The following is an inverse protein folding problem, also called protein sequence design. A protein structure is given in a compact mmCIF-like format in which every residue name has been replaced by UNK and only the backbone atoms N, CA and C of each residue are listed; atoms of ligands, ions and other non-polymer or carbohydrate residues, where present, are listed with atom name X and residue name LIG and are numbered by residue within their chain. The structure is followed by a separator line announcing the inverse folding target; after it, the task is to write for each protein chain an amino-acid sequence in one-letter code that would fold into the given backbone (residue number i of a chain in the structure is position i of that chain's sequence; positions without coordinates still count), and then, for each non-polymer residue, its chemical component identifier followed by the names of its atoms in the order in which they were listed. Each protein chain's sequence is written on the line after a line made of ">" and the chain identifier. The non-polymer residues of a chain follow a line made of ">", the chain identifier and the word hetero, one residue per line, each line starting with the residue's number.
data_IF_952670848574
#
_entry.id   IF_952670848574
#
_cell.length_a   1.000
_cell.length_b   1.000
_cell.length_c   1.000
_cell.angle_alpha   90.00
_cell.angle_beta   90.00
_cell.angle_gamma   90.00
#
_symmetry.space_group_name_H-M   'P 1'
#
loop_
_entity.id
_entity.type
_entity.pdbx_description
1 polymer ?
#
# COMPACT_ATOMS: atom_id res chain seq x y z
N UNK A 1 16.54 0.03 -31.00
CA UNK A 1 16.95 -0.32 -29.71
C UNK A 1 15.87 -0.14 -28.84
N UNK A 2 15.18 -2.11 -28.74
CA UNK A 2 13.79 -1.81 -27.94
C UNK A 2 14.23 -2.83 -26.98
N UNK A 3 14.06 -2.96 -25.62
CA UNK A 3 14.08 -4.25 -24.96
C UNK A 3 12.62 -3.72 -23.95
N UNK A 4 11.59 -4.04 -24.45
CA UNK A 4 10.15 -3.87 -22.98
C UNK A 4 10.32 -5.20 -22.46
N UNK A 5 11.18 -5.56 -20.80
CA UNK A 5 10.93 -6.65 -20.41
C UNK A 5 9.12 -7.06 -19.93
N UNK A 6 8.47 -7.50 -20.45
CA UNK A 6 7.34 -8.22 -20.45
C UNK A 6 7.79 -9.67 -19.43
N UNK A 7 7.14 -9.77 -18.30
CA UNK A 7 6.77 -11.04 -17.69
C UNK A 7 5.64 -12.15 -17.33
N UNK A 8 5.24 -12.66 -18.38
CA UNK A 8 3.83 -13.07 -17.33
C UNK A 8 4.60 -14.73 -17.26
N UNK A 9 3.25 -15.44 -16.40
CA UNK A 9 3.56 -16.86 -16.02
C UNK A 9 2.61 -17.77 -16.45
N UNK A 10 2.43 -18.18 -17.06
CA UNK A 10 1.45 -19.23 -18.18
C UNK A 10 1.57 -20.53 -17.42
N UNK A 11 0.96 -20.96 -16.62
CA UNK A 11 0.45 -22.53 -16.79
C UNK A 11 1.20 -23.19 -16.22
N UNK A 12 0.44 -23.76 -14.72
CA UNK A 12 0.50 -25.20 -14.26
C UNK A 12 -1.06 -25.81 -14.04
N UNK A 13 -1.51 -26.76 -14.42
CA UNK A 13 -3.05 -26.88 -14.18
C UNK A 13 -3.40 -27.88 -12.95
N UNK A 14 -4.88 -27.18 -12.72
CA UNK A 14 -5.97 -28.52 -13.08
C UNK A 14 -5.89 -29.46 -11.36
N UNK A 15 -6.70 -29.46 -10.46
CA UNK A 15 -7.86 -29.88 -10.06
C UNK A 15 -9.01 -30.01 -9.77
N UNK A 16 -10.25 -30.13 -10.12
CA UNK A 16 -11.41 -29.59 -9.47
C UNK A 16 -11.38 -30.41 -7.88
N UNK A 17 -12.45 -29.95 -7.06
CA UNK A 17 -12.92 -30.65 -5.99
C UNK A 17 -14.04 -29.68 -5.15
N UNK A 18 -15.30 -29.76 -5.41
CA UNK A 18 -16.72 -28.72 -5.11
C UNK A 18 -16.40 -29.84 -3.25
N UNK A 19 -16.62 -28.70 -2.44
CA UNK A 19 -16.99 -28.59 -1.13
C UNK A 19 -17.98 -27.70 -0.19
N UNK A 20 -18.88 -26.97 -0.23
CA UNK A 20 -19.34 -26.54 1.04
C UNK A 20 -18.89 -25.43 2.45
N UNK A 21 -19.26 -24.27 2.26
CA UNK A 21 -19.85 -23.61 3.78
C UNK A 21 -18.45 -23.31 4.65
N UNK A 22 -18.30 -22.09 4.58
CA UNK A 22 -18.55 -21.59 5.70
C UNK A 22 -18.20 -20.09 5.80
N UNK A 23 -18.81 -19.06 6.20
CA UNK A 23 -18.35 -17.82 6.25
C UNK A 23 -17.42 -17.31 7.43
N UNK A 24 -16.19 -16.66 6.98
CA UNK A 24 -15.73 -16.46 8.12
C UNK A 24 -14.87 -14.76 7.86
N UNK A 25 -15.45 -14.00 8.50
CA UNK A 25 -14.99 -12.75 7.81
C UNK A 25 -13.30 -12.99 8.61
N UNK A 26 -12.31 -12.77 7.66
CA UNK A 26 -11.15 -12.75 7.89
C UNK A 26 -10.95 -11.15 7.50
N UNK A 27 -10.36 -10.33 8.56
CA UNK A 27 -9.57 -9.04 8.51
C UNK A 27 -8.45 -9.68 7.78
N UNK A 28 -8.38 -9.21 6.08
CA UNK A 28 -7.02 -9.32 5.66
C UNK A 28 -6.15 -8.51 6.12
N UNK A 29 -5.51 -8.09 7.31
CA UNK A 29 -4.76 -7.11 6.63
C UNK A 29 -3.21 -7.87 5.94
N UNK A 30 -3.38 -7.49 4.84
CA UNK A 30 -1.93 -7.50 4.15
C UNK A 30 -1.19 -6.75 4.58
N UNK A 31 -0.20 -6.99 5.20
CA UNK A 31 1.00 -6.35 5.40
C UNK A 31 1.60 -7.29 4.87
N UNK A 32 1.95 -6.59 3.30
CA UNK A 32 3.29 -6.94 2.38
C UNK A 32 4.68 -7.92 3.60
N UNK A 33 4.45 -8.72 3.91
CA UNK A 33 5.69 -9.62 4.27
C UNK A 33 7.14 -9.42 3.26
N UNK A 34 8.14 -8.31 3.96
CA UNK A 34 9.42 -8.60 4.14
C UNK A 34 9.59 -8.09 2.63
N UNK A 35 10.04 -7.07 2.22
CA UNK A 35 10.35 -6.26 1.01
C UNK A 35 11.19 -5.21 1.77
N UNK A 36 11.87 -4.51 2.70
CA UNK A 36 12.50 -3.69 2.33
C UNK A 36 14.09 -3.69 3.21
N UNK A 37 14.50 -4.57 1.31
CA UNK A 37 15.92 -4.32 1.33
C UNK A 37 16.80 -2.95 1.81
N UNK A 38 17.79 -3.20 2.77
CA UNK A 38 18.79 -2.98 3.56
C UNK A 38 19.28 -1.30 2.63
N UNK A 39 17.99 -0.38 2.53
CA UNK A 39 18.51 1.10 2.01
C UNK A 39 19.56 1.83 1.97
N UNK A 40 20.68 1.69 0.98
CA UNK A 40 21.54 2.04 1.14
C UNK A 40 21.73 3.57 2.33
N UNK A 41 22.79 3.45 3.05
CA UNK A 41 23.26 3.82 4.07
C UNK A 41 22.88 5.45 4.31
N UNK A 42 22.52 6.27 2.71
CA UNK A 42 22.25 7.87 2.18
C UNK A 42 20.54 7.74 1.74
N UNK A 43 19.47 6.91 1.65
CA UNK A 43 18.81 6.91 1.52
C UNK A 43 17.29 6.94 2.31
N UNK A 44 16.71 8.29 2.45
CA UNK A 44 15.92 8.91 3.02
C UNK A 44 14.14 8.07 2.71
N UNK A 45 13.75 7.67 3.67
CA UNK A 45 12.62 6.82 3.50
C UNK A 45 11.28 8.25 3.81
N UNK A 46 10.36 8.10 3.07
CA UNK A 46 8.95 8.98 3.87
C UNK A 46 7.62 8.12 3.48
N UNK A 47 7.01 8.21 4.11
CA UNK A 47 5.06 7.98 4.28
C UNK A 47 4.15 8.42 3.71
N UNK A 48 3.31 8.01 2.97
CA UNK A 48 1.89 9.19 3.46
C UNK A 48 0.79 7.81 3.49
N UNK A 49 -0.09 7.94 3.87
CA UNK A 49 -0.98 7.03 4.20
C UNK A 49 -2.75 8.25 3.88
N UNK A 50 -3.62 7.36 3.18
CA UNK A 50 -4.74 7.27 2.92
C UNK A 50 -5.87 6.45 2.71
N UNK A 51 -7.24 7.32 3.44
CA UNK A 51 -7.83 6.60 2.60
C UNK A 51 -8.89 7.30 1.56
N UNK A 52 -9.61 5.93 0.56
CA UNK A 52 -10.61 6.53 -0.83
C UNK A 52 -11.78 5.56 -0.33
N UNK A 53 -12.37 7.02 0.46
CA UNK A 53 -13.78 6.43 0.62
C UNK A 53 -14.79 7.27 -0.18
N UNK A 54 -15.79 6.73 -0.84
CA UNK A 54 -17.15 7.05 -1.49
C UNK A 54 -16.40 8.37 -2.48
N UNK A 55 -15.80 8.07 -3.48
CA UNK A 55 -14.81 8.84 -4.11
C UNK A 55 -13.57 10.09 -3.53
N UNK A 56 -13.95 10.36 -1.77
CA UNK A 56 -13.22 11.14 -1.25
C UNK A 56 -11.70 10.77 -1.43
N UNK A 57 -10.86 11.36 -0.82
CA UNK A 57 -9.42 10.73 -0.77
C UNK A 57 -9.11 11.59 0.66
N UNK A 58 -8.95 10.95 1.93
CA UNK A 58 -8.53 11.55 3.08
C UNK A 58 -7.16 11.62 3.15
N UNK A 59 -6.54 12.22 4.09
CA UNK A 59 -5.48 11.73 4.69
C UNK A 59 -5.55 11.25 5.95
N UNK A 60 -4.92 9.98 6.33
CA UNK A 60 -4.85 9.16 7.75
C UNK A 60 -4.09 9.74 8.94
N UNK A 61 -2.56 10.71 8.20
CA UNK A 61 -1.58 11.26 9.04
C UNK A 61 -1.80 12.28 9.42
N UNK A 62 -2.91 12.98 8.73
CA UNK A 62 -3.05 14.68 9.00
C UNK A 62 -4.61 14.86 9.38
N UNK A 63 -4.78 14.89 10.76
CA UNK A 63 -6.65 15.47 10.75
C UNK A 63 -6.97 16.89 10.25
N UNK A 64 -8.45 16.47 9.80
CA UNK A 64 -8.90 17.63 8.84
C UNK A 64 -8.65 17.59 7.14
N UNK A 65 -7.66 16.56 6.84
CA UNK A 65 -7.54 16.70 5.79
C UNK A 65 -7.88 15.99 4.67
N UNK A 66 -9.17 16.28 4.25
CA UNK A 66 -10.16 15.50 3.46
C UNK A 66 -10.69 15.93 2.55
N UNK A 67 -11.15 15.18 1.72
CA UNK A 67 -11.46 15.28 0.32
C UNK A 67 -10.20 15.93 -0.32
N UNK A 68 -8.83 15.49 -0.62
CA UNK A 68 -7.96 16.00 -1.14
C UNK A 68 -8.02 15.63 -2.83
N UNK A 69 -7.43 16.39 -3.85
CA UNK A 69 -7.53 16.25 -5.11
C UNK A 69 -6.52 16.29 -5.51
N UNK A 70 -6.49 15.40 -6.96
CA UNK A 70 -5.92 15.01 -7.51
C UNK A 70 -5.60 15.83 -8.72
N UNK A 71 -4.23 16.25 -8.80
CA UNK A 71 -3.96 17.55 -10.16
C UNK A 71 -2.30 16.65 -10.75
N UNK A 72 -2.59 17.11 -12.11
CA UNK A 72 -1.13 16.20 -12.66
C UNK A 72 -0.44 14.45 -11.99
N UNK A 73 -1.39 13.68 -11.49
CA UNK A 73 -1.30 12.60 -11.60
C UNK A 73 -0.77 12.11 -9.99
N UNK A 74 -1.15 13.34 -8.94
CA UNK A 74 -0.87 13.53 -7.73
C UNK A 74 -1.54 14.10 -6.70
N UNK A 75 -2.09 13.44 -5.50
CA UNK A 75 -2.63 14.14 -4.47
C UNK A 75 -2.29 15.43 -4.22
N UNK A 76 -2.67 16.68 -4.06
CA UNK A 76 -2.00 17.81 -3.82
C UNK A 76 -2.55 17.70 -2.08
N UNK A 77 -1.85 18.24 -0.93
CA UNK A 77 -1.85 18.30 0.21
C UNK A 77 -1.79 17.00 0.78
N UNK A 78 -1.23 15.90 0.67
CA UNK A 78 -1.28 14.66 1.28
C UNK A 78 0.29 14.70 1.58
N UNK A 79 0.24 14.21 3.01
CA UNK A 79 1.24 14.46 4.00
C UNK A 79 2.22 13.65 3.32
N UNK A 80 3.86 13.62 3.59
CA UNK A 80 4.57 12.73 3.40
C UNK A 80 5.93 12.86 4.76
N UNK A 81 5.51 11.83 5.81
CA UNK A 81 6.21 12.21 6.71
C UNK A 81 7.46 10.89 6.39
N UNK A 82 8.86 11.83 6.81
CA UNK A 82 10.03 11.15 6.85
C UNK A 82 9.99 10.25 8.18
N UNK A 83 10.59 9.21 8.06
CA UNK A 83 10.71 7.93 8.44
C UNK A 83 12.02 7.58 8.52
N UNK A 84 12.80 7.18 10.01
CA UNK A 84 13.94 7.05 10.24
C UNK A 84 14.54 5.13 9.70
N UNK A 85 13.35 4.12 10.29
CA UNK A 85 13.15 2.90 10.34
C UNK A 85 11.62 2.86 10.46
N UNK A 86 11.48 1.29 10.06
CA UNK A 86 10.40 0.44 9.75
C UNK A 86 9.57 0.34 11.16
N UNK A 87 9.97 1.15 12.42
CA UNK A 87 9.33 0.57 13.50
C UNK A 87 8.41 1.93 13.66
N UNK A 88 9.00 3.13 13.24
CA UNK A 88 8.38 4.54 13.21
C UNK A 88 7.25 4.31 12.16
N UNK A 89 7.87 3.56 11.04
CA UNK A 89 7.03 3.63 10.03
C UNK A 89 5.51 2.69 10.25
N UNK A 90 5.26 1.89 11.24
CA UNK A 90 4.65 0.86 11.65
C UNK A 90 3.78 1.49 12.41
N UNK A 91 4.65 2.79 12.98
CA UNK A 91 4.02 3.18 14.82
C UNK A 91 2.43 4.43 13.55
N UNK A 92 3.46 5.08 13.02
CA UNK A 92 2.65 5.81 11.98
C UNK A 92 1.70 5.28 11.22
N UNK A 93 1.53 4.24 10.95
CA UNK A 93 0.40 3.25 10.25
C UNK A 93 -0.61 2.34 11.05
N UNK A 94 -0.54 2.68 12.56
CA UNK A 94 -1.31 2.15 13.64
C UNK A 94 -2.19 3.33 13.93
N UNK A 95 -1.40 4.90 14.20
CA UNK A 95 -1.95 6.12 14.74
C UNK A 95 -3.37 6.03 13.50
N UNK A 96 -3.34 6.36 12.51
CA UNK A 96 -3.75 6.36 10.57
C UNK A 96 -5.46 5.35 10.81
#
# INVERSE_FOLDING_TARGET
>A
PRHHLHVRPDHLGQDLHDAGRQGHRGHHSILPQGHFQKLAATASLSISYLEIYNEQINDLLQEGAVNLKIVDEQVVGLSQCPVRDIEEALDLLQEG
#
